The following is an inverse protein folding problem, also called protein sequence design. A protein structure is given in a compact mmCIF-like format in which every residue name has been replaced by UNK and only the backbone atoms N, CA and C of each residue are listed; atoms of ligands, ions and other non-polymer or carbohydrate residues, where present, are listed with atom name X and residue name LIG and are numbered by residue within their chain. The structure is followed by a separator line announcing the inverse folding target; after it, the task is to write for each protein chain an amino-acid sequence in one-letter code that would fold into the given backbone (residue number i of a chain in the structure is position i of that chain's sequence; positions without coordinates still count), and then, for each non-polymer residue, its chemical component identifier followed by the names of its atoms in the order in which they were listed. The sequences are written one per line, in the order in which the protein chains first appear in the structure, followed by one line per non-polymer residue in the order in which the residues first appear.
data_IF_989726065379
#
_entry.id   IF_989726065379
#
_cell.length_a   1.000
_cell.length_b   1.000
_cell.length_c   1.000
_cell.angle_alpha   90.00
_cell.angle_beta   90.00
_cell.angle_gamma   90.00
#
_symmetry.space_group_name_H-M   'P 1'
#
loop_
_entity.id
_entity.type
_entity.pdbx_description
1 polymer ?
#
# COMPACT_ATOMS: atom_id res chain seq x y z
N UNK A 1 25.13 -9.40 -10.02
CA UNK A 1 24.34 -8.23 -10.50
C UNK A 1 25.11 -6.95 -9.33
N UNK A 2 25.79 -5.90 -9.96
CA UNK A 2 25.81 -4.82 -8.83
C UNK A 2 24.41 -3.85 -8.80
N UNK A 3 24.05 -4.14 -7.46
CA UNK A 3 22.76 -3.32 -7.15
C UNK A 3 23.30 -1.88 -7.55
N UNK A 4 24.03 -1.52 -7.24
CA UNK A 4 24.35 0.26 -7.18
C UNK A 4 24.45 0.68 -8.47
N UNK A 5 25.24 -0.45 -9.50
CA UNK A 5 25.27 0.34 -10.49
C UNK A 5 24.02 0.69 -11.54
N UNK A 6 22.55 -0.19 -11.07
CA UNK A 6 21.94 -0.52 -11.32
C UNK A 6 20.58 -0.33 -10.73
N UNK A 7 20.75 0.56 -9.93
CA UNK A 7 20.03 1.71 -8.74
C UNK A 7 20.60 3.05 -9.53
N UNK A 8 21.72 3.33 -10.19
CA UNK A 8 21.59 4.80 -10.49
C UNK A 8 21.81 4.67 -12.05
N UNK A 9 21.15 3.44 -12.77
CA UNK A 9 20.38 3.66 -14.12
C UNK A 9 18.97 3.50 -13.76
N UNK A 10 18.21 3.37 -12.97
CA UNK A 10 17.01 3.54 -12.62
C UNK A 10 16.76 4.77 -12.08
N UNK A 11 17.75 5.08 -11.16
CA UNK A 11 18.03 7.10 -11.20
C UNK A 11 17.64 7.87 -12.24
N UNK A 12 18.03 7.73 -13.09
CA UNK A 12 17.55 7.85 -14.64
C UNK A 12 16.68 8.21 -14.80
N UNK A 13 15.35 7.22 -14.78
CA UNK A 13 14.38 7.36 -15.45
C UNK A 13 13.82 8.09 -15.18
N UNK A 14 12.41 8.64 -15.41
CA UNK A 14 11.48 9.76 -15.15
C UNK A 14 10.69 8.88 -13.76
N UNK A 15 10.43 9.96 -12.86
CA UNK A 15 9.79 10.01 -11.28
C UNK A 15 8.40 8.54 -11.97
N UNK A 16 7.42 8.87 -12.76
CA UNK A 16 6.51 8.00 -13.63
C UNK A 16 7.11 6.57 -13.34
N UNK A 17 8.12 6.23 -14.26
CA UNK A 17 8.52 4.97 -14.56
C UNK A 17 9.19 4.28 -13.86
N UNK A 18 9.95 5.51 -12.81
CA UNK A 18 10.82 4.61 -11.02
C UNK A 18 8.89 4.10 -10.81
N UNK A 19 8.33 4.92 -10.40
CA UNK A 19 7.06 4.40 -9.58
C UNK A 19 6.08 3.30 -10.37
N UNK A 20 6.33 2.87 -11.79
CA UNK A 20 5.70 1.85 -12.38
C UNK A 20 7.01 0.76 -12.18
N UNK A 21 8.08 0.66 -12.45
CA UNK A 21 8.88 -0.08 -12.07
C UNK A 21 8.96 -0.26 -10.42
N UNK A 22 8.59 0.03 -9.56
CA UNK A 22 8.96 -0.09 -8.40
C UNK A 22 7.44 -1.24 -8.11
N UNK A 23 6.17 -0.90 -8.55
CA UNK A 23 5.07 -1.35 -8.46
C UNK A 23 5.30 -2.75 -9.20
N UNK A 24 5.88 -2.58 -10.24
CA UNK A 24 6.33 -3.79 -11.00
C UNK A 24 7.19 -4.86 -10.31
N UNK A 25 7.76 -4.34 -9.67
CA UNK A 25 8.82 -5.49 -8.87
C UNK A 25 8.11 -6.08 -7.36
N UNK A 26 7.13 -4.89 -7.07
CA UNK A 26 6.09 -5.11 -6.00
C UNK A 26 5.43 -6.66 -6.36
N UNK A 27 4.82 -6.16 -7.17
CA UNK A 27 3.84 -7.72 -7.87
C UNK A 27 4.92 -9.03 -7.91
N UNK A 28 5.92 -8.60 -8.69
CA UNK A 28 6.61 -9.78 -8.95
C UNK A 28 6.76 -10.66 -7.39
N UNK A 29 7.42 -10.11 -6.47
CA UNK A 29 7.35 -10.57 -5.32
C UNK A 29 6.61 -11.18 -4.66
N UNK A 30 5.26 -10.28 -4.70
CA UNK A 30 3.60 -11.01 -4.59
C UNK A 30 3.89 -12.30 -4.82
N UNK A 31 3.83 -12.75 -6.18
CA UNK A 31 3.44 -13.77 -6.90
C UNK A 31 4.23 -15.33 -6.37
N UNK A 32 5.77 -14.75 -5.80
CA UNK A 32 6.29 -16.04 -5.88
C UNK A 32 6.66 -15.73 -4.16
N UNK A 33 6.05 -15.23 -3.42
CA UNK A 33 5.80 -15.32 -2.44
C UNK A 33 4.39 -16.36 -1.70
N UNK A 34 4.53 -17.08 -1.20
CA UNK A 34 3.28 -17.82 -0.77
C UNK A 34 2.33 -17.33 1.21
N UNK A 35 1.65 -16.27 0.77
CA UNK A 35 1.18 -15.53 2.09
C UNK A 35 0.16 -16.68 2.58
N UNK A 36 0.59 -16.38 4.30
CA UNK A 36 -0.48 -17.14 4.82
C UNK A 36 -1.17 -16.77 4.84
N UNK A 37 -2.74 -18.03 4.95
CA UNK A 37 -4.30 -17.45 4.50
C UNK A 37 -4.47 -16.56 6.27
N UNK A 38 -5.02 -15.43 5.70
CA UNK A 38 -5.81 -14.95 6.55
C UNK A 38 -6.12 -15.77 7.98
N UNK A 39 -6.01 -15.61 9.11
CA UNK A 39 -6.59 -16.35 10.10
C UNK A 39 -8.22 -16.06 10.07
N UNK A 40 -9.25 -16.44 10.75
CA UNK A 40 -10.56 -16.29 11.06
C UNK A 40 -10.68 -15.00 11.47
N UNK A 41 -10.23 -14.72 12.42
CA UNK A 41 -10.19 -13.59 13.17
C UNK A 41 -9.80 -12.26 12.28
N UNK A 42 -9.13 -12.74 11.28
CA UNK A 42 -8.91 -11.28 10.35
C UNK A 42 -9.95 -11.18 9.16
N UNK A 43 -10.26 -12.34 8.55
CA UNK A 43 -11.43 -12.12 7.56
C UNK A 43 -12.30 -11.47 8.37
N UNK A 44 -12.89 -11.91 9.49
CA UNK A 44 -13.86 -11.27 10.36
C UNK A 44 -13.73 -10.41 10.50
N UNK A 45 -13.03 -8.94 11.06
CA UNK A 45 -12.51 -8.03 11.03
C UNK A 45 -12.36 -7.47 9.82
N UNK A 46 -12.04 -8.04 8.86
CA UNK A 46 -12.51 -7.57 7.02
C UNK A 46 -13.85 -7.17 6.67
N UNK A 47 -14.57 -8.29 6.91
CA UNK A 47 -15.56 -8.36 6.72
C UNK A 47 -16.71 -7.41 7.24
N UNK A 48 -16.66 -7.34 8.94
CA UNK A 48 -16.84 -6.12 9.43
C UNK A 48 -16.73 -5.10 9.09
N UNK A 49 -15.70 -4.23 8.51
CA UNK A 49 -15.00 -3.22 8.18
C UNK A 49 -15.88 -2.95 6.67
N UNK A 50 -15.41 -4.21 6.03
CA UNK A 50 -16.47 -4.16 4.96
C UNK A 50 -17.67 -3.84 4.88
N UNK A 51 -18.71 -4.55 5.72
CA UNK A 51 -20.11 -4.07 6.13
C UNK A 51 -20.41 -2.82 6.13
N UNK A 52 -19.31 -2.47 7.51
CA UNK A 52 -19.39 -1.25 7.71
C UNK A 52 -18.98 0.17 6.98
N UNK A 53 -18.26 0.02 6.00
CA UNK A 53 -18.36 1.11 5.12
C UNK A 53 -19.53 0.98 3.89
N UNK A 54 -19.79 -0.39 3.29
CA UNK A 54 -21.20 -0.51 2.91
C UNK A 54 -22.79 0.36 3.63
N UNK A 55 -22.83 0.61 4.55
CA UNK A 55 -23.79 1.14 5.61
C UNK A 55 -23.42 2.54 5.84
N UNK A 56 -22.29 2.94 6.05
CA UNK A 56 -21.58 4.29 5.62
C UNK A 56 -20.63 4.86 4.75
N UNK A 57 -20.72 5.03 3.38
CA UNK A 57 -19.74 4.98 2.56
C UNK A 57 -19.15 6.49 3.15
N UNK A 58 -19.88 7.61 3.64
CA UNK A 58 -19.10 8.94 3.82
C UNK A 58 -18.78 8.98 5.37
N UNK A 59 -18.39 7.65 6.21
CA UNK A 59 -17.90 7.75 6.90
C UNK A 59 -16.09 7.10 6.82
N UNK A 60 -15.65 8.43 5.91
CA UNK A 60 -14.14 8.53 5.46
C UNK A 60 -13.71 9.95 5.73
N UNK A 61 -12.10 9.70 6.19
CA UNK A 61 -11.38 10.71 6.31
C UNK A 61 -10.91 11.46 4.84
N UNK A 62 -10.71 13.04 4.73
CA UNK A 62 -10.33 13.25 3.74
C UNK A 62 -8.35 13.34 4.14
N UNK A 63 -7.67 13.31 2.78
CA UNK A 63 -6.06 13.39 3.54
C UNK A 63 -5.91 14.44 4.27
N UNK A 64 -6.61 15.42 4.03
CA UNK A 64 -6.36 16.71 5.02
C UNK A 64 -6.48 16.66 6.05
N UNK A 65 -7.50 16.57 6.37
CA UNK A 65 -8.37 15.71 7.81
C UNK A 65 -7.54 14.77 8.54
N UNK A 66 -6.94 13.26 8.12
CA UNK A 66 -6.06 12.73 8.64
C UNK A 66 -4.56 13.69 8.83
N UNK A 67 -4.57 14.22 7.99
CA UNK A 67 -2.82 15.21 8.55
C UNK A 67 -3.02 15.71 9.22
N UNK A 68 -4.41 16.47 9.95
CA UNK A 68 -4.27 17.42 10.77
C UNK A 68 -4.56 16.54 11.80
N UNK A 69 -5.70 15.31 11.64
CA UNK A 69 -5.48 15.21 13.22
C UNK A 69 -4.23 14.29 13.84
N UNK A 70 -2.95 13.47 12.85
CA UNK A 70 -1.86 13.02 13.44
C UNK A 70 -1.07 14.45 13.33
N UNK A 71 -0.97 15.73 13.32
CA UNK A 71 -0.09 17.01 13.70
C UNK A 71 -0.42 17.71 14.96
N UNK A 72 -2.09 17.43 15.12
CA UNK A 72 -2.34 17.68 16.62
C UNK A 72 -2.38 16.80 17.48
N UNK A 73 -1.25 15.28 17.48
CA UNK A 73 -1.28 14.87 18.67
C UNK A 73 0.81 14.83 18.79
N UNK A 74 0.76 15.54 18.21
CA UNK A 74 2.19 16.17 18.03
C UNK A 74 2.65 17.51 18.91
#
# INVERSE_FOLDING_TARGET
MDIAATLNEITNLSVEDRILLVQAIWDSIAVEQVYPDLTEAQKHELDQRIEGHNNNPDNVLTWEEMKASVRKQA
#
